data_IF_187405003029
#
_entry.id   IF_187405003029
#
_cell.length_a   1.000
_cell.length_b   1.000
_cell.length_c   1.000
_cell.angle_alpha   90.00
_cell.angle_beta   90.00
_cell.angle_gamma   90.00
#
_symmetry.space_group_name_H-M   'P 1'
#
loop_
_entity.id
_entity.type
_entity.pdbx_description
1 polymer ?
#
# COMPACT_ATOMS: atom_id res chain seq x y z
N UNK A 1 -0.83 -9.51 11.60
CA UNK A 1 -2.16 -8.79 11.38
C UNK A 1 -2.67 -9.63 9.58
N UNK A 2 -4.18 -10.54 10.38
CA UNK A 2 -4.87 -10.74 9.06
C UNK A 2 -5.93 -9.50 8.89
N UNK A 3 -6.54 -9.73 7.93
CA UNK A 3 -7.89 -8.98 7.43
C UNK A 3 -9.03 -9.30 8.55
N UNK A 4 -9.44 -10.19 8.80
CA UNK A 4 -10.20 -10.11 9.61
C UNK A 4 -9.63 -8.89 11.47
N UNK A 5 -8.73 -9.39 11.68
CA UNK A 5 -8.37 -8.32 13.01
C UNK A 5 -8.42 -7.07 12.38
N UNK A 6 -7.38 -6.94 11.04
CA UNK A 6 -7.64 -5.41 10.49
C UNK A 6 -9.03 -4.38 10.51
N UNK A 7 -9.89 -5.18 10.00
CA UNK A 7 -11.38 -4.47 9.62
C UNK A 7 -11.93 -4.88 11.37
N UNK A 8 -11.82 -5.65 12.34
CA UNK A 8 -12.22 -5.57 13.57
C UNK A 8 -11.33 -4.18 14.46
N UNK A 9 -10.26 -3.71 14.15
CA UNK A 9 -8.94 -2.49 14.53
C UNK A 9 -9.84 -1.47 14.08
N UNK A 10 -10.04 -1.65 12.97
CA UNK A 10 -10.80 -0.28 12.02
C UNK A 10 -12.25 -0.05 12.80
N UNK A 11 -13.09 -0.93 12.31
CA UNK A 11 -14.16 -0.41 13.03
C UNK A 11 -14.47 -0.03 14.70
N UNK A 12 -13.42 -0.51 15.24
CA UNK A 12 -13.06 -0.20 16.98
C UNK A 12 -12.64 1.07 16.65
N UNK A 13 -11.78 1.31 16.24
CA UNK A 13 -10.45 2.58 16.19
C UNK A 13 -11.93 3.71 15.55
N UNK A 14 -12.76 3.27 14.61
CA UNK A 14 -13.61 4.72 13.89
C UNK A 14 -14.47 4.63 14.44
N UNK A 15 -15.33 4.14 15.35
CA UNK A 15 -16.62 3.19 15.95
C UNK A 15 -17.77 3.29 14.77
N UNK A 16 -17.77 2.43 14.13
CA UNK A 16 -17.94 2.06 13.04
C UNK A 16 -18.31 0.80 12.74
N UNK A 17 -19.30 0.23 12.32
CA UNK A 17 -19.77 -1.43 12.22
C UNK A 17 -18.40 -1.94 11.38
N UNK A 18 -18.50 -3.31 11.41
CA UNK A 18 -17.50 -4.24 10.80
C UNK A 18 -18.01 -3.87 9.63
N UNK A 19 -19.24 -3.97 9.31
CA UNK A 19 -19.61 -3.85 7.34
C UNK A 19 -19.11 -2.88 6.84
N UNK A 20 -19.05 -1.33 7.46
CA UNK A 20 -18.75 -0.60 6.61
C UNK A 20 -17.01 -0.39 6.89
N UNK A 21 -16.60 -0.42 7.88
CA UNK A 21 -14.76 -0.91 7.90
C UNK A 21 -14.54 -2.26 6.61
N UNK A 22 -15.35 -2.99 6.77
CA UNK A 22 -15.30 -4.09 5.45
C UNK A 22 -15.45 -3.53 4.01
N UNK A 23 -16.49 -2.73 4.06
CA UNK A 23 -16.74 -1.98 2.65
C UNK A 23 -15.77 -0.94 2.44
N UNK A 24 -15.38 -0.26 3.22
CA UNK A 24 -14.18 0.84 2.95
C UNK A 24 -12.59 0.10 2.05
N UNK A 25 -12.48 -0.93 3.01
CA UNK A 25 -11.61 -1.46 3.09
C UNK A 25 -11.77 -2.08 1.31
N UNK A 26 -12.76 -2.80 1.03
CA UNK A 26 -13.02 -3.64 0.04
C UNK A 26 -13.19 -2.66 -1.54
N UNK A 27 -13.83 -1.56 -1.31
CA UNK A 27 -13.77 -0.40 -1.81
C UNK A 27 -12.22 0.19 -2.29
N UNK A 28 -11.26 0.54 -1.13
CA UNK A 28 -9.78 0.56 -1.50
C UNK A 28 -9.15 -0.31 -2.45
N UNK A 29 -8.91 -1.33 -2.12
CA UNK A 29 -8.59 -2.82 -2.64
C UNK A 29 -9.07 -3.00 -4.13
N UNK A 30 -10.12 -2.56 -4.28
CA UNK A 30 -11.28 -2.78 -5.65
C UNK A 30 -10.85 -2.00 -6.56
N UNK A 31 -10.82 -0.49 -6.09
CA UNK A 31 -10.32 0.54 -6.70
C UNK A 31 -9.06 0.97 -7.20
N UNK A 32 -8.10 0.37 -6.05
CA UNK A 32 -6.49 0.44 -7.22
C UNK A 32 -6.21 -1.12 -7.88
N UNK A 33 -6.77 -1.78 -7.73
CA UNK A 33 -6.78 -3.08 -8.31
C UNK A 33 -7.21 -2.64 -10.15
N UNK A 34 -8.62 -2.27 -10.12
CA UNK A 34 -9.41 -1.59 -11.59
C UNK A 34 -8.57 -0.53 -11.87
N UNK A 35 -7.70 0.23 -10.75
CA UNK A 35 -6.34 1.14 -11.77
C UNK A 35 -5.59 0.79 -12.42
N UNK A 36 -4.72 -0.08 -11.55
CA UNK A 36 -3.63 -0.80 -11.77
C UNK A 36 -3.69 -1.78 -13.29
N UNK A 37 -5.17 -2.61 -13.32
CA UNK A 37 -5.42 -3.41 -14.45
C UNK A 37 -5.27 -2.94 -15.21
N UNK A 38 -5.82 -1.25 -15.51
CA UNK A 38 -5.60 0.02 -16.64
C UNK A 38 -4.43 0.40 -17.01
N UNK A 39 -3.66 -0.01 -16.30
CA UNK A 39 -2.50 0.86 -16.34
C UNK A 39 -2.00 1.86 -15.80
N UNK A 40 -3.26 2.05 -15.09
CA UNK A 40 -2.97 3.48 -14.30
C UNK A 40 -2.60 3.54 -12.71
N UNK A 41 -2.27 4.66 -12.27
CA UNK A 41 -1.27 4.67 -10.78
C UNK A 41 -2.64 4.87 -9.98
N UNK A 42 -2.66 4.62 -8.78
CA UNK A 42 -3.34 4.80 -7.66
C UNK A 42 -2.85 5.47 -6.63
N UNK A 43 -3.45 6.36 -5.66
CA UNK A 43 -3.45 6.47 -4.37
C UNK A 43 -4.40 6.61 -3.46
N UNK A 44 -4.05 6.12 -2.12
CA UNK A 44 -4.93 6.45 -1.21
C UNK A 44 -4.34 7.43 -0.37
N UNK A 45 -4.76 8.32 0.11
CA UNK A 45 -4.41 9.65 0.42
C UNK A 45 -3.84 9.30 1.85
N UNK A 46 -3.25 9.70 2.53
CA UNK A 46 -2.44 10.00 4.17
C UNK A 46 -1.55 7.85 4.11
N UNK A 47 -1.80 7.23 3.33
CA UNK A 47 -1.19 5.85 3.26
C UNK A 47 -0.14 5.63 1.97
N UNK A 48 -0.48 5.52 0.67
CA UNK A 48 0.51 5.49 -0.43
C UNK A 48 0.47 5.06 -1.83
N UNK A 49 1.11 5.37 -2.89
CA UNK A 49 0.83 5.22 -4.07
C UNK A 49 1.26 3.81 -4.42
N UNK A 50 0.17 2.99 -5.26
CA UNK A 50 0.53 2.25 -6.21
C UNK A 50 0.92 2.51 -7.55
N UNK A 51 1.80 1.51 -8.27
CA UNK A 51 1.98 1.85 -10.06
C UNK A 51 2.78 1.02 -10.16
N UNK A 52 2.38 0.07 -11.96
CA UNK A 52 2.97 -1.01 -12.27
C UNK A 52 4.72 -0.55 -12.76
N UNK A 53 5.10 -1.50 -12.13
CA UNK A 53 6.53 -1.28 -12.40
C UNK A 53 6.90 -2.05 -13.79
N UNK A 54 6.61 -1.31 -15.00
CA UNK A 54 7.39 -2.03 -16.22
C UNK A 54 8.52 -2.64 -16.40
N UNK A 55 8.81 -3.64 -16.10
CA UNK A 55 10.27 -4.89 -16.33
C UNK A 55 10.41 -5.06 -17.13
N UNK A 56 11.69 -4.17 -18.16
CA UNK A 56 12.11 -5.36 -19.12
C UNK A 56 12.47 -6.73 -19.11
N UNK A 57 12.50 -7.51 -20.06
CA UNK A 57 13.04 -8.87 -19.29
C UNK A 57 14.21 -8.96 -19.27
N UNK A 58 14.20 -9.72 -18.13
CA UNK A 58 15.94 -9.78 -17.59
C UNK A 58 16.06 -11.51 -17.56
N UNK A 59 17.44 -12.02 -17.68
CA UNK A 59 17.50 -13.16 -17.23
C UNK A 59 17.58 -13.42 -15.72
N UNK A 60 16.34 -14.37 -15.05
CA UNK A 60 16.34 -14.62 -14.20
C UNK A 60 17.61 -16.20 -14.12
N UNK A 61 18.29 -16.11 -12.49
CA UNK A 61 18.50 -17.28 -11.92
C UNK A 61 17.69 -18.21 -11.36
N UNK A 62 17.69 -19.50 -11.70
CA UNK A 62 16.90 -20.64 -10.78
C UNK A 62 17.02 -20.45 -9.25
N UNK A 63 16.00 -19.85 -8.15
CA UNK A 63 16.43 -19.77 -7.05
C UNK A 63 16.69 -20.52 -5.58
N UNK A 64 16.83 -21.98 -6.52
CA UNK A 64 16.71 -23.36 -5.45
C UNK A 64 18.27 -23.33 -5.24
N UNK A 65 19.19 -22.65 -5.68
CA UNK A 65 20.74 -22.65 -5.64
C UNK A 65 21.09 -21.23 -4.73
N UNK A 66 20.43 -20.55 -3.53
CA UNK A 66 20.51 -20.17 -2.24
C UNK A 66 20.25 -18.97 -2.45
N UNK A 67 19.44 -18.59 -2.63
CA UNK A 67 18.43 -16.98 -2.09
C UNK A 67 17.34 -16.65 -3.08
N UNK A 68 16.47 -16.76 -2.77
CA UNK A 68 14.63 -16.63 -3.40
C UNK A 68 14.62 -15.58 -4.87
N UNK A 69 13.57 -15.98 -5.43
CA UNK A 69 13.57 -15.27 -6.47
C UNK A 69 13.57 -13.71 -6.28
N UNK A 70 13.78 -12.72 -7.48
CA UNK A 70 14.08 -11.31 -7.21
C UNK A 70 12.84 -10.85 -7.06
N UNK A 71 11.96 -10.74 -5.88
CA UNK A 71 10.97 -9.74 -5.91
C UNK A 71 9.95 -9.41 -7.01
N UNK A 72 9.64 -10.51 -8.07
CA UNK A 72 8.98 -9.97 -9.03
C UNK A 72 7.57 -9.41 -8.67
N UNK A 73 7.40 -8.84 -8.40
CA UNK A 73 6.09 -8.04 -8.13
C UNK A 73 5.88 -7.17 -8.66
N UNK A 74 4.56 -7.26 -9.92
CA UNK A 74 4.75 -5.96 -10.70
C UNK A 74 4.06 -4.78 -10.59
N UNK A 75 3.58 -5.01 -9.31
CA UNK A 75 2.70 -3.45 -8.68
C UNK A 75 4.28 -3.07 -7.57
N UNK A 76 4.11 -1.64 -7.75
CA UNK A 76 5.37 -0.86 -6.84
C UNK A 76 4.52 -0.38 -5.77
N UNK A 77 5.15 0.28 -4.42
CA UNK A 77 4.10 0.51 -3.91
C UNK A 77 5.58 1.74 -2.65
N UNK A 78 4.74 2.93 -2.45
CA UNK A 78 5.47 3.95 -1.79
C UNK A 78 4.50 5.15 -1.27
N UNK A 79 5.15 4.86 0.23
CA UNK A 79 4.17 5.11 1.35
C UNK A 79 3.96 6.82 1.15
N UNK A 80 3.01 7.47 1.83
CA UNK A 80 2.72 9.06 1.67
C UNK A 80 4.19 9.09 3.00
N UNK A 81 4.33 10.29 3.27
CA UNK A 81 5.17 11.38 3.56
C UNK A 81 4.95 10.88 5.25
N UNK A 82 3.40 11.54 5.10
CA UNK A 82 2.77 11.39 6.60
C UNK A 82 2.78 9.74 7.05
N UNK A 83 2.58 8.78 6.18
CA UNK A 83 2.59 7.23 6.78
C UNK A 83 4.12 7.00 7.13
N UNK A 84 4.97 7.02 6.15
CA UNK A 84 6.56 7.09 6.19
C UNK A 84 7.32 7.81 7.72
N UNK A 85 6.67 9.01 7.59
CA UNK A 85 6.93 9.97 9.11
C UNK A 85 6.05 9.43 10.19
N UNK A 86 5.02 8.91 9.93
CA UNK A 86 4.71 7.85 11.14
C UNK A 86 5.58 6.46 11.52
N UNK A 87 5.61 5.84 10.34
CA UNK A 87 6.48 4.95 10.85
C UNK A 87 8.06 4.82 11.20
N UNK A 88 8.17 6.50 11.23
CA UNK A 88 9.63 6.82 11.84
C UNK A 88 10.79 5.90 10.90
N UNK A 89 10.46 5.92 9.76
CA UNK A 89 11.48 5.46 8.03
C UNK A 89 12.05 6.72 8.06
N UNK A 90 13.02 7.26 8.38
CA UNK A 90 13.79 7.97 7.30
C UNK A 90 13.85 8.45 6.19
N UNK A 91 12.76 9.31 5.78
CA UNK A 91 12.02 9.32 4.07
C UNK A 91 14.05 10.34 3.95
N UNK A 92 14.38 10.07 2.83
CA UNK A 92 15.51 10.60 2.18
C UNK A 92 15.23 12.22 1.98
N UNK A 93 16.54 12.71 2.67
CA UNK A 93 16.14 14.56 2.69
C UNK A 93 15.84 14.71 1.26
N UNK A 94 14.84 15.17 0.89
CA UNK A 94 14.12 15.88 -0.36
C UNK A 94 12.82 16.05 0.01
N UNK A 95 12.42 16.83 -0.59
CA UNK A 95 10.98 17.81 -0.73
C UNK A 95 10.19 17.16 -1.49
N UNK A 96 10.54 16.41 -2.39
CA UNK A 96 10.15 15.50 -3.23
C UNK A 96 8.90 13.95 -2.69
N UNK A 97 9.04 13.98 -1.37
CA UNK A 97 8.62 12.94 -1.13
C UNK A 97 6.96 13.15 -0.68
N UNK A 98 6.72 14.52 -0.45
CA UNK A 98 5.46 14.80 -0.81
C UNK A 98 4.45 15.20 -1.57
N UNK A 99 5.37 14.81 -2.87
CA UNK A 99 4.57 15.69 -3.80
C UNK A 99 3.86 14.02 -4.49
N UNK A 100 4.71 13.31 -4.32
CA UNK A 100 4.57 11.85 -5.22
C UNK A 100 3.12 10.80 -4.47
N UNK A 101 2.54 11.38 -3.42
CA UNK A 101 1.46 11.28 -3.20
C UNK A 101 0.01 11.48 -3.47
N UNK A 102 0.33 12.98 -4.26
CA UNK A 102 -1.03 13.60 -4.99
C UNK A 102 -0.72 13.19 -6.16
N UNK A 103 -0.06 12.94 -7.01
CA UNK A 103 0.69 12.85 -8.37
C UNK A 103 0.23 11.41 -8.47
N UNK A 104 -1.00 10.91 -8.39
CA UNK A 104 -1.65 9.27 -9.25
C UNK A 104 -2.65 9.59 -9.89
N UNK A 105 -3.03 8.95 -10.96
CA UNK A 105 -3.56 9.05 -12.30
C UNK A 105 -5.29 8.94 -11.37
N UNK A 106 -5.36 7.96 -10.31
CA UNK A 106 -6.68 7.41 -9.04
C UNK A 106 -6.63 8.00 -7.95
N UNK A 107 -7.43 8.88 -7.58
CA UNK A 107 -7.37 9.38 -6.35
C UNK A 107 -7.95 8.49 -5.22
N UNK A 108 -8.11 7.50 -4.45
CA UNK A 108 -8.65 7.28 -3.77
C UNK A 108 -8.84 7.92 -2.56
N UNK A 109 -9.98 8.91 -2.08
CA UNK A 109 -10.02 9.49 -1.16
C UNK A 109 -11.63 8.99 -0.65
N UNK A 110 -12.23 9.74 0.67
CA UNK A 110 -13.29 9.37 1.29
C UNK A 110 -14.25 9.86 0.47
N UNK A 111 -14.71 10.53 -0.47
CA UNK A 111 -15.78 10.85 -1.22
C UNK A 111 -15.67 9.57 -2.71
N UNK A 112 -14.46 9.14 -3.26
CA UNK A 112 -14.43 8.12 -3.77
C UNK A 112 -14.88 6.98 -3.32
N UNK A 113 -15.06 6.62 -1.67
CA UNK A 113 -15.26 5.33 -1.23
C UNK A 113 -16.39 5.33 -0.91
N UNK A 114 -16.87 6.45 -1.09
CA UNK A 114 -18.14 6.52 -0.93
C UNK A 114 -19.26 6.52 -1.66
N UNK A 115 -18.65 6.88 -2.73
CA UNK A 115 -19.24 6.62 -4.14
C UNK A 115 -19.41 5.37 -4.41
N UNK A 116 -18.33 4.57 -4.26
CA UNK A 116 -18.31 3.36 -4.78
C UNK A 116 -18.82 2.37 -4.30
N UNK A 117 -19.47 2.67 -2.97
CA UNK A 117 -19.98 1.53 -2.05
C UNK A 117 -21.41 2.75 -2.16
N UNK A 118 -21.55 3.47 -2.50
CA UNK A 118 -22.98 4.31 -2.74
C UNK A 118 -23.82 3.92 -3.71
N UNK A 119 -23.04 3.24 -5.15
CA UNK A 119 -23.73 3.10 -6.36
C UNK A 119 -24.79 2.08 -6.92
N UNK A 120 -24.80 0.91 -5.54
CA UNK A 120 -25.54 -0.27 -5.99
C UNK A 120 -26.33 -0.29 -4.82
N UNK A 121 -26.40 0.60 -3.57
CA UNK A 121 -27.12 -0.22 -2.62
C UNK A 121 -27.40 1.25 -1.38
N UNK A 122 -28.21 0.96 -0.45
CA UNK A 122 -29.07 2.31 0.29
C UNK A 122 -27.83 1.91 1.49
N UNK A 123 -27.12 1.20 1.41
CA UNK A 123 -26.30 1.05 2.62
C UNK A 123 -24.41 1.07 2.07
N UNK A 124 -24.58 1.89 1.26
CA UNK A 124 -23.06 2.41 1.14
C UNK A 124 -22.41 2.94 2.43
N UNK A 125 -20.93 3.01 2.35
CA UNK A 125 -20.69 4.22 3.41
C UNK A 125 -20.55 5.84 3.09
N UNK A 126 -21.13 6.58 3.79
CA UNK A 126 -21.30 7.92 4.11
C UNK A 126 -19.40 7.97 3.73
N UNK A 127 -19.42 9.89 3.33
CA UNK A 127 -18.26 10.11 3.19
C UNK A 127 -17.55 10.39 4.54
N UNK A 128 -17.97 10.73 5.44
CA UNK A 128 -18.10 11.08 6.96
C UNK A 128 -17.40 9.73 7.83
N UNK A 129 -18.25 8.86 7.34
CA UNK A 129 -17.77 7.14 7.64
C UNK A 129 -16.58 6.52 6.95
N UNK A 130 -16.42 6.98 5.80
CA UNK A 130 -15.50 6.31 4.65
C UNK A 130 -14.21 7.35 5.01
N UNK A 131 -13.97 8.72 5.65
CA UNK A 131 -13.05 9.27 6.42
C UNK A 131 -12.30 8.76 7.54
N UNK A 132 -13.75 7.92 8.23
CA UNK A 132 -13.06 7.72 9.22
C UNK A 132 -12.37 6.23 9.58
N UNK A 133 -12.69 5.43 8.68
CA UNK A 133 -12.46 4.29 8.04
C UNK A 133 -11.16 3.99 7.27
N UNK A 134 -10.44 5.31 6.35
CA UNK A 134 -9.24 5.47 5.91
C UNK A 134 -8.35 6.02 7.04
N UNK A 135 -8.19 7.09 8.02
CA UNK A 135 -7.48 7.31 9.31
C UNK A 135 -7.62 5.88 10.40
N UNK A 136 -8.72 5.39 10.49
CA UNK A 136 -8.27 4.28 10.99
C UNK A 136 -7.31 3.37 10.55
N UNK A 137 -7.80 2.80 9.18
CA UNK A 137 -6.84 1.83 8.53
C UNK A 137 -5.13 2.15 8.39
N UNK A 138 -5.23 3.50 8.56
CA UNK A 138 -3.79 4.45 8.39
C UNK A 138 -3.41 4.24 9.71
N UNK A 139 -3.89 4.38 10.65
CA UNK A 139 -3.54 4.56 12.25
C UNK A 139 -3.51 2.49 12.47
N UNK A 140 -4.17 1.90 12.22
CA UNK A 140 -3.66 0.47 12.76
C UNK A 140 -2.70 -0.03 11.78
N UNK A 141 -2.62 0.15 10.69
CA UNK A 141 -1.56 -0.19 10.27
C UNK A 141 -0.03 0.25 9.91
N UNK A 142 -0.18 1.60 10.64
CA UNK A 142 1.28 2.52 11.07
C UNK A 142 1.47 1.26 12.59
N UNK A 143 0.42 1.27 13.69
CA UNK A 143 0.56 0.46 14.39
C UNK A 143 1.33 -1.26 14.52
N UNK A 144 0.71 -1.55 13.74
CA UNK A 144 0.85 -3.12 13.44
C UNK A 144 2.36 -3.20 12.58
N UNK A 145 2.95 -2.44 11.43
CA UNK A 145 3.94 -2.39 11.12
C UNK A 145 5.25 -1.64 12.61
N UNK A 146 4.61 -0.88 12.95
CA UNK A 146 5.63 -0.23 14.11
C UNK A 146 6.17 -1.96 14.88
N UNK A 147 5.11 -2.31 15.25
CA UNK A 147 5.37 -3.50 15.90
C UNK A 147 6.31 -4.47 15.49
N UNK A 148 6.25 -4.32 14.25
CA UNK A 148 6.84 -5.84 13.52
C UNK A 148 5.92 -6.55 12.31
N UNK A 149 5.04 -6.50 12.90
CA UNK A 149 3.80 -7.60 12.35
C UNK A 149 3.60 -7.31 11.06
N UNK A 150 3.37 -8.15 10.09
CA UNK A 150 2.76 -8.30 8.84
C UNK A 150 1.55 -8.13 8.54
N UNK A 151 1.16 -6.60 7.77
CA UNK A 151 -0.33 -6.83 7.29
C UNK A 151 -0.72 -7.43 6.40
N UNK A 152 -1.60 -8.50 6.25
CA UNK A 152 -2.17 -9.11 5.03
C UNK A 152 -3.37 -8.30 4.74
N UNK A 153 -3.51 -7.77 3.50
CA UNK A 153 -5.18 -7.25 2.90
C UNK A 153 -5.16 -8.07 1.98
N UNK A 154 -6.58 -8.87 2.27
CA UNK A 154 -7.27 -9.95 1.16
C UNK A 154 -8.05 -8.96 0.60
N UNK A 155 -8.22 -8.75 -0.66
CA UNK A 155 -9.25 -8.36 -1.40
C UNK A 155 -9.65 -8.83 -2.78
N UNK A 156 -11.06 -9.10 -3.14
CA UNK A 156 -11.50 -9.20 -3.94
C UNK A 156 -12.99 -9.45 -3.46
N UNK A 157 -14.21 -9.88 -4.77
CA UNK A 157 -15.05 -10.21 -4.01
C UNK A 157 -15.20 -11.72 -3.20
N UNK A 158 -14.80 -12.77 -3.41
CA UNK A 158 -13.98 -13.63 -2.38
C UNK A 158 -12.53 -13.79 -1.58
N UNK A 159 -13.48 -13.61 -0.07
CA UNK A 159 -12.57 -13.51 1.03
C UNK A 159 -11.10 -14.17 0.94
N UNK A 160 -11.52 -15.33 -0.24
CA UNK A 160 -9.91 -16.15 -0.07
C UNK A 160 -8.91 -15.01 -1.23
N UNK A 161 -9.41 -14.24 -2.15
CA UNK A 161 -8.40 -13.58 -2.76
C UNK A 161 -7.45 -12.48 -2.13
N UNK A 162 -5.91 -12.59 -2.22
CA UNK A 162 -5.32 -11.72 -1.57
C UNK A 162 -4.86 -10.61 -2.17
N UNK A 163 -4.75 -9.34 -1.47
CA UNK A 163 -4.46 -8.01 -2.29
C UNK A 163 -3.21 -7.98 -2.45
N UNK A 164 -2.17 -8.06 -0.76
CA UNK A 164 -1.12 -8.59 -0.74
C UNK A 164 -0.97 -8.00 0.58
N UNK A 165 0.57 -8.22 1.01
CA UNK A 165 0.93 -8.25 2.41
C UNK A 165 2.18 -6.90 2.14
N UNK A 166 2.03 -6.17 3.66
CA UNK A 166 2.99 -4.83 3.87
C UNK A 166 3.89 -5.57 5.05
N UNK A 167 5.04 -5.24 4.85
CA UNK A 167 5.66 -5.40 6.14
C UNK A 167 7.50 -4.40 6.28
N UNK A 168 7.61 -4.50 7.42
CA UNK A 168 8.69 -3.75 7.56
C UNK A 168 9.91 -4.08 7.22
N UNK A 169 11.11 -3.71 6.20
CA UNK A 169 12.34 -4.11 5.45
C UNK A 169 13.06 -3.30 6.22
N UNK A 170 14.41 -3.90 6.64
CA UNK A 170 15.88 -3.25 7.09
C UNK A 170 16.57 -2.37 6.20
N UNK A 171 17.09 -1.68 5.16
CA UNK A 171 17.69 -1.54 4.21
C UNK A 171 19.34 -1.09 4.99
N UNK A 172 20.23 -2.02 5.03
CA UNK A 172 21.27 -1.58 5.61
C UNK A 172 22.24 -0.19 5.28
N UNK A 173 23.03 0.29 5.97
CA UNK A 173 23.53 1.87 5.54
C UNK A 173 24.49 0.86 4.38
N UNK A 174 24.82 1.82 3.61
CA UNK A 174 26.00 1.40 2.30
C UNK A 174 26.22 2.60 1.16
N UNK A 175 27.61 2.91 1.00
CA UNK A 175 27.36 4.07 -0.03
C UNK A 175 27.28 4.12 -1.31
N UNK A 176 26.61 5.28 -1.55
CA UNK A 176 25.97 5.32 -2.73
C UNK A 176 26.57 6.40 -3.76
N UNK A 177 25.68 6.85 -4.83
CA UNK A 177 26.68 8.38 -5.52
C UNK A 177 25.62 8.88 -5.92
N UNK A 178 25.65 10.30 -5.45
CA UNK A 178 24.29 11.40 -5.96
C UNK A 178 24.57 11.13 -7.33
N UNK A 179 22.99 11.27 -7.81
CA UNK A 179 22.51 11.03 -9.23
C UNK A 179 23.14 12.16 -10.29
N UNK A 180 22.84 13.58 -9.94
CA UNK A 180 23.46 14.73 -10.80
C UNK A 180 25.05 14.59 -10.65
N UNK A 181 25.76 14.52 -9.50
CA UNK A 181 27.00 14.99 -9.20
C UNK A 181 28.10 13.97 -9.65
N UNK A 182 27.78 12.63 -9.37
CA UNK A 182 28.99 11.49 -9.43
C UNK A 182 29.27 11.14 -7.79
N UNK A 183 29.26 12.22 -6.65
CA UNK A 183 29.99 12.36 -5.46
C UNK A 183 29.33 11.15 -4.58
N UNK A 184 30.40 10.35 -3.94
CA UNK A 184 30.01 9.53 -3.10
C UNK A 184 29.19 10.22 -1.83
N UNK A 185 27.75 9.07 -1.33
CA UNK A 185 27.63 10.03 -0.23
C UNK A 185 26.87 8.26 0.87
N UNK A 186 26.83 8.90 1.72
CA UNK A 186 26.77 7.99 3.05
C UNK A 186 25.09 7.33 3.37
N UNK A 187 24.52 6.32 2.56
CA UNK A 187 23.12 6.08 2.80
C UNK A 187 22.72 5.13 4.13
N UNK A 188 22.44 6.03 5.21
CA UNK A 188 22.21 5.38 6.38
C UNK A 188 21.20 4.49 6.47
N UNK A 189 21.48 3.55 7.30
CA UNK A 189 20.30 2.32 7.46
C UNK A 189 19.18 3.04 7.81
N UNK A 190 17.81 2.33 7.10
CA UNK A 190 16.40 2.72 7.18
C UNK A 190 15.95 1.76 7.20
N UNK A 191 14.72 1.73 7.43
CA UNK A 191 13.61 0.81 7.59
C UNK A 191 12.46 1.59 6.28
N UNK A 192 12.19 0.31 5.56
CA UNK A 192 11.49 0.88 4.33
C UNK A 192 10.09 0.24 4.68
N UNK A 193 8.82 0.28 3.72
CA UNK A 193 7.34 -0.33 3.68
C UNK A 193 8.42 -1.04 2.48
N UNK A 194 8.03 -2.75 2.54
CA UNK A 194 7.85 -3.44 1.71
C UNK A 194 6.43 -4.00 1.50
N UNK A 195 5.73 -4.14 0.10
CA UNK A 195 4.41 -4.50 -0.18
C UNK A 195 4.91 -5.59 -1.13
N UNK A 196 4.68 -6.84 -0.72
CA UNK A 196 4.34 -7.77 -2.06
C UNK A 196 3.18 -8.08 -2.40
N UNK A 197 2.99 -8.53 -3.73
CA UNK A 197 1.49 -8.28 -4.37
C UNK A 197 0.92 -9.85 -4.12
N UNK A 198 0.08 -9.84 -4.21
CA UNK A 198 -0.92 -11.21 -3.71
C UNK A 198 -0.65 -11.87 -4.95
N UNK A 199 -1.42 -12.93 -5.24
CA UNK A 199 -1.13 -13.70 -6.34
C UNK A 199 -2.30 -13.40 -7.73
N UNK A 200 -3.34 -12.61 -7.06
CA UNK A 200 -4.75 -12.63 -8.13
C UNK A 200 -4.40 -10.96 -8.65
N UNK A 201 -3.81 -10.11 -7.69
CA UNK A 201 -3.89 -8.88 -7.66
C UNK A 201 -1.98 -8.94 -8.87
N UNK A 202 -1.73 -9.77 -9.03
CA UNK A 202 -0.41 -9.91 -9.85
C UNK A 202 -1.17 -10.71 -11.20
N UNK A 203 -1.61 -11.76 -11.39
CA UNK A 203 -2.51 -11.76 -12.72
C UNK A 203 -3.00 -11.43 -13.32
N UNK A 204 -3.61 -10.34 -12.45
CA UNK A 204 -4.64 -9.00 -13.14
C UNK A 204 -4.33 -7.81 -13.59
N UNK A 205 -2.35 -7.65 -13.44
CA UNK A 205 -2.00 -6.48 -14.06
C UNK A 205 -0.44 -6.95 -14.95
N UNK A 206 -0.45 -8.32 -15.39
CA UNK A 206 0.06 -8.62 -16.03
C UNK A 206 -0.22 -9.48 -17.60
#
# INVERSE_FOLDING_TARGET
MNKAELIEAMASHAGLSKSDAKRALDAFTSATTNALQKGDSAVLIGFGSFSISKRSARTGRNPRSRNGPADESPVTFAACPEFAAALDLNPGKGDEASARCRDADVVIDAEYIAIETGRESREGVSASDAERAIEAFVSVATEALKKGDRLSVDGGADESEVFGTFSISKRSARTGRNPQTGKEIQIAAKNVVEFKTGAELSKAVN
#
